data_IF_120787626071
#
_entry.id   IF_120787626071
#
_cell.length_a   1.000
_cell.length_b   1.000
_cell.length_c   1.000
_cell.angle_alpha   90.00
_cell.angle_beta   90.00
_cell.angle_gamma   90.00
#
_symmetry.space_group_name_H-M   'P 1'
#
loop_
_entity.id
_entity.type
_entity.pdbx_description
1 polymer ?
#
# COMPACT_ATOMS: atom_id res chain seq x y z
N UNK A 1 14.05 -16.17 3.57
CA UNK A 1 14.49 -16.98 2.86
C UNK A 1 13.88 -17.48 1.32
N UNK A 2 14.60 -16.99 0.54
CA UNK A 2 14.31 -17.01 -0.77
C UNK A 2 14.10 -18.41 -1.24
N UNK A 3 12.97 -19.56 -1.12
CA UNK A 3 12.80 -20.36 -1.55
C UNK A 3 12.43 -20.27 -3.42
N UNK A 4 13.21 -20.59 -4.09
CA UNK A 4 13.31 -20.52 -5.22
C UNK A 4 13.77 -19.20 -5.65
N UNK A 5 14.95 -19.00 -6.22
CA UNK A 5 15.24 -17.44 -6.87
C UNK A 5 14.59 -17.27 -8.21
N UNK A 6 13.74 -15.87 -8.13
CA UNK A 6 12.95 -15.08 -9.09
C UNK A 6 13.76 -15.43 -10.55
N UNK A 7 13.28 -15.64 -11.67
CA UNK A 7 13.62 -15.33 -13.05
C UNK A 7 13.98 -14.04 -13.21
N UNK A 8 15.09 -14.01 -13.70
CA UNK A 8 16.11 -12.91 -14.21
C UNK A 8 17.34 -12.70 -12.34
N UNK A 9 16.92 -13.28 -11.45
CA UNK A 9 17.90 -12.64 -10.11
C UNK A 9 19.77 -13.02 -10.57
N UNK A 10 19.70 -14.10 -11.06
CA UNK A 10 21.14 -14.75 -11.10
C UNK A 10 22.21 -13.50 -12.33
N UNK A 11 21.22 -13.13 -14.11
CA UNK A 11 21.35 -12.26 -14.56
C UNK A 11 21.64 -11.43 -14.02
N UNK A 12 20.79 -10.52 -13.17
CA UNK A 12 20.87 -9.20 -12.62
C UNK A 12 22.00 -9.21 -11.51
N UNK A 13 22.34 -10.30 -10.89
CA UNK A 13 23.38 -10.07 -10.11
C UNK A 13 24.74 -10.38 -10.84
N UNK A 14 25.18 -11.10 -11.72
CA UNK A 14 26.63 -10.73 -12.31
C UNK A 14 26.52 -9.33 -13.07
N UNK A 15 25.31 -9.01 -13.91
CA UNK A 15 25.57 -8.03 -14.21
C UNK A 15 25.68 -7.00 -13.63
N UNK A 16 25.54 -6.50 -12.45
CA UNK A 16 25.75 -6.04 -10.93
C UNK A 16 27.52 -5.80 -10.73
N UNK A 17 27.95 -7.19 -10.74
CA UNK A 17 29.13 -7.29 -10.53
C UNK A 17 30.31 -7.13 -11.56
N UNK A 18 29.71 -7.36 -12.43
CA UNK A 18 30.45 -6.90 -13.95
C UNK A 18 30.73 -5.76 -14.01
N UNK A 19 29.31 -4.86 -13.49
CA UNK A 19 29.54 -3.30 -13.60
C UNK A 19 30.00 -2.75 -12.34
N UNK A 20 30.64 -3.40 -11.41
CA UNK A 20 31.45 -2.96 -10.13
C UNK A 20 30.29 -2.21 -9.05
N UNK A 21 28.86 -2.71 -8.99
CA UNK A 21 28.16 -2.36 -8.15
C UNK A 21 28.40 -3.12 -6.82
N UNK A 22 28.21 -2.04 -5.82
CA UNK A 22 28.03 -2.94 -4.34
C UNK A 22 26.76 -3.55 -4.02
N UNK A 23 26.30 -4.23 -3.73
CA UNK A 23 25.13 -4.62 -3.56
C UNK A 23 25.17 -6.10 -2.66
N UNK A 24 23.57 -5.93 -1.53
CA UNK A 24 23.37 -6.59 -0.81
C UNK A 24 22.05 -7.50 -0.92
N UNK A 25 22.11 -8.74 -0.53
CA UNK A 25 20.45 -9.27 -0.59
C UNK A 25 19.86 -9.23 0.33
N UNK A 26 19.04 -9.17 0.85
CA UNK A 26 18.50 -9.64 1.73
C UNK A 26 18.50 -8.08 2.56
N UNK A 27 17.35 -8.34 4.04
CA UNK A 27 17.44 -6.80 4.51
C UNK A 27 19.41 -6.52 5.21
N UNK A 28 19.16 -5.23 5.22
CA UNK A 28 21.01 -4.26 5.63
C UNK A 28 20.54 -3.35 6.61
N UNK A 29 21.69 -3.33 7.33
CA UNK A 29 21.43 -2.06 8.56
C UNK A 29 22.31 -1.57 7.45
N UNK A 30 22.19 -0.96 6.38
CA UNK A 30 23.13 0.03 5.45
C UNK A 30 21.63 0.61 4.99
N UNK A 31 21.60 1.99 4.62
CA UNK A 31 20.66 3.04 3.87
C UNK A 31 21.06 2.87 2.49
N UNK A 32 20.66 2.09 1.14
CA UNK A 32 21.02 1.74 -0.27
C UNK A 32 20.84 3.25 -0.58
N UNK A 33 21.32 3.32 -1.95
CA UNK A 33 20.92 4.32 -2.96
C UNK A 33 20.15 4.03 -3.53
N UNK A 34 19.63 2.94 -3.88
CA UNK A 34 18.25 1.73 -4.91
C UNK A 34 18.21 0.73 -4.14
N UNK A 35 16.93 0.49 -3.95
CA UNK A 35 16.07 -0.74 -3.96
C UNK A 35 15.88 -1.62 -5.04
N UNK A 36 16.57 -2.48 -5.46
CA UNK A 36 15.82 -3.63 -6.47
C UNK A 36 15.27 -4.60 -5.87
N UNK A 37 13.70 -4.94 -6.16
CA UNK A 37 12.70 -5.55 -5.97
C UNK A 37 12.55 -6.56 -7.19
N UNK A 38 12.99 -7.67 -6.78
CA UNK A 38 12.51 -8.67 -7.96
C UNK A 38 10.65 -9.27 -6.93
N UNK A 39 9.89 -8.85 -8.03
CA UNK A 39 8.36 -10.22 -7.59
C UNK A 39 7.21 -8.91 -8.18
N UNK A 40 6.30 -9.53 -7.56
CA UNK A 40 5.36 -8.86 -7.94
C UNK A 40 4.71 -8.07 -6.97
N UNK A 41 3.95 -6.64 -6.67
CA UNK A 41 3.39 -6.09 -5.73
C UNK A 41 2.87 -6.45 -4.31
N UNK A 42 3.30 -7.54 -4.01
CA UNK A 42 2.92 -8.12 -2.72
C UNK A 42 4.13 -8.12 -2.05
N UNK A 43 5.71 -8.29 -2.94
CA UNK A 43 7.18 -8.11 -2.60
C UNK A 43 7.41 -6.19 -2.74
N UNK A 44 6.61 -5.48 -3.34
CA UNK A 44 6.90 -4.36 -3.46
C UNK A 44 6.22 -3.90 -1.88
N UNK A 45 5.12 -4.22 -1.69
CA UNK A 45 4.40 -3.71 -0.10
C UNK A 45 5.32 -4.31 0.67
N UNK A 46 5.74 -5.13 0.88
CA UNK A 46 6.52 -5.79 2.13
C UNK A 46 8.33 -4.73 2.26
N UNK A 47 8.44 -4.11 1.25
CA UNK A 47 9.33 -3.48 0.72
C UNK A 47 9.15 -1.68 1.11
N UNK A 48 8.08 -1.65 0.86
CA UNK A 48 7.66 -0.32 1.23
C UNK A 48 7.86 0.84 2.03
N UNK A 49 7.64 0.06 3.11
CA UNK A 49 7.68 0.29 4.86
C UNK A 49 9.17 1.02 5.18
N UNK A 50 9.96 0.11 4.77
CA UNK A 50 11.73 0.02 4.65
C UNK A 50 12.59 1.30 3.80
N UNK A 51 11.94 1.45 2.60
CA UNK A 51 12.11 2.25 1.12
C UNK A 51 11.53 4.24 2.08
N UNK A 52 10.12 4.09 2.50
CA UNK A 52 9.87 4.90 3.07
C UNK A 52 10.82 5.85 4.33
N UNK A 53 11.28 4.78 5.33
CA UNK A 53 12.31 5.41 6.40
C UNK A 53 13.32 5.60 5.73
N UNK A 54 14.07 4.96 4.94
CA UNK A 54 15.69 5.33 4.35
C UNK A 54 15.52 6.01 3.17
N UNK A 55 14.36 6.64 2.35
CA UNK A 55 14.03 7.49 1.86
C UNK A 55 14.78 7.21 0.13
N UNK A 56 15.38 5.63 0.14
CA UNK A 56 15.72 5.27 -0.88
C UNK A 56 14.69 4.60 -2.07
N UNK A 57 14.76 5.06 -3.04
CA UNK A 57 13.91 4.65 -4.03
C UNK A 57 13.76 3.18 -4.29
N UNK A 58 13.09 2.87 -5.15
CA UNK A 58 12.38 1.38 -5.46
C UNK A 58 12.30 0.95 -6.76
N UNK A 59 13.21 0.27 -7.20
CA UNK A 59 13.03 -0.21 -8.42
C UNK A 59 12.86 -1.89 -8.55
N UNK A 60 11.72 -1.81 -9.64
CA UNK A 60 10.70 -3.20 -9.22
C UNK A 60 11.04 -3.47 -10.63
N UNK A 61 11.10 -5.19 -10.61
CA UNK A 61 11.63 -5.73 -11.72
C UNK A 61 10.16 -7.04 -11.57
N UNK A 62 8.72 -7.33 -12.29
CA UNK A 62 8.54 -7.83 -12.01
C UNK A 62 8.40 -9.25 -12.56
N UNK A 63 8.37 -10.44 -12.06
CA UNK A 63 8.63 -12.06 -12.29
C UNK A 63 7.23 -12.51 -11.99
N UNK A 64 6.07 -12.05 -12.17
CA UNK A 64 4.93 -12.96 -12.34
C UNK A 64 4.04 -12.08 -13.24
N UNK A 65 2.47 -12.20 -12.70
CA UNK A 65 1.65 -11.62 -13.44
C UNK A 65 1.87 -10.52 -13.58
N UNK A 66 1.78 -9.12 -14.68
CA UNK A 66 2.34 -7.59 -14.66
C UNK A 66 1.42 -6.92 -13.47
N UNK A 67 2.02 -6.68 -12.38
CA UNK A 67 1.85 -5.68 -11.67
C UNK A 67 1.74 -3.89 -11.62
N UNK A 68 1.06 -3.00 -10.58
CA UNK A 68 0.82 -2.02 -11.14
C UNK A 68 2.16 -1.04 -10.76
N UNK A 69 3.32 -1.68 -9.96
CA UNK A 69 3.98 -0.78 -9.23
C UNK A 69 5.45 -1.29 -10.09
N UNK A 70 5.47 -2.29 -10.52
CA UNK A 70 7.13 -2.94 -11.35
C UNK A 70 7.08 -1.82 -12.77
N UNK A 71 8.35 -1.84 -12.84
CA UNK A 71 8.97 -0.63 -13.77
C UNK A 71 9.69 -1.55 -14.80
N UNK A 72 10.35 -2.69 -14.86
CA UNK A 72 11.08 -3.77 -15.54
C UNK A 72 9.82 -4.83 -15.56
N UNK A 73 10.17 -5.78 -16.75
CA UNK A 73 9.46 -7.45 -16.86
C UNK A 73 11.23 -8.18 -16.64
N UNK A 74 11.00 -9.02 -16.34
CA UNK A 74 11.58 -10.10 -16.27
C UNK A 74 13.06 -10.29 -17.26
N UNK A 75 12.47 -10.07 -18.65
CA UNK A 75 13.17 -9.90 -19.81
C UNK A 75 13.73 -8.82 -19.90
N UNK A 76 13.94 -7.38 -19.54
CA UNK A 76 14.30 -6.43 -19.28
C UNK A 76 15.76 -6.24 -18.40
N UNK A 77 16.38 -7.40 -17.88
CA UNK A 77 16.87 -7.31 -16.75
C UNK A 77 18.43 -6.39 -17.42
N UNK A 78 18.83 -6.59 -18.16
CA UNK A 78 19.78 -5.77 -19.03
C UNK A 78 19.58 -4.82 -18.98
N UNK A 79 18.47 -4.06 -19.93
CA UNK A 79 17.88 -2.72 -19.82
C UNK A 79 18.28 -1.87 -18.77
N UNK A 80 17.67 -2.81 -17.69
CA UNK A 80 17.59 -2.44 -16.34
C UNK A 80 19.14 -1.58 -15.74
N UNK A 81 19.88 -2.54 -16.04
CA UNK A 81 21.10 -2.56 -15.39
C UNK A 81 21.72 -1.26 -16.64
N UNK A 82 21.90 -1.14 -17.16
CA UNK A 82 22.13 -0.18 -18.37
C UNK A 82 21.18 1.16 -18.03
N UNK A 83 20.37 1.37 -17.68
CA UNK A 83 19.17 2.68 -16.72
C UNK A 83 20.12 3.12 -16.29
N UNK A 84 20.07 2.07 -14.84
CA UNK A 84 20.87 2.47 -13.69
C UNK A 84 22.70 2.92 -13.76
N UNK A 85 23.35 2.71 -14.83
CA UNK A 85 24.36 2.85 -14.95
C UNK A 85 24.70 4.05 -15.57
N UNK A 86 23.44 4.51 -16.21
CA UNK A 86 23.59 5.66 -17.01
C UNK A 86 22.75 6.75 -16.50
N UNK A 87 22.18 6.31 -15.17
CA UNK A 87 21.38 7.60 -14.25
C UNK A 87 20.13 7.94 -15.15
N UNK A 88 19.57 6.63 -16.15
CA UNK A 88 18.10 7.27 -16.45
C UNK A 88 17.30 6.39 -15.78
N UNK A 89 17.02 6.94 -14.53
CA UNK A 89 15.91 6.80 -13.44
C UNK A 89 14.71 7.98 -13.55
N UNK A 90 13.89 7.67 -13.76
CA UNK A 90 12.37 8.48 -13.49
C UNK A 90 11.88 8.08 -12.58
N UNK A 91 12.21 9.03 -11.34
CA UNK A 91 11.31 8.76 -9.91
C UNK A 91 10.50 9.33 -9.84
N UNK A 92 9.27 8.96 -9.79
CA UNK A 92 7.80 9.00 -9.07
C UNK A 92 7.65 8.57 -7.51
N UNK A 93 6.88 9.57 -6.95
CA UNK A 93 6.58 9.64 -5.59
C UNK A 93 4.87 9.70 -5.25
N UNK A 94 4.98 8.53 -4.45
CA UNK A 94 3.73 7.89 -3.90
C UNK A 94 3.27 8.64 -2.47
N UNK A 95 2.33 8.84 -1.93
CA UNK A 95 1.66 9.05 -1.07
C UNK A 95 1.76 7.68 -0.49
N UNK A 96 1.53 8.02 0.90
CA UNK A 96 1.97 6.76 2.33
C UNK A 96 0.79 6.81 3.18
N UNK A 97 -0.15 6.42 3.49
CA UNK A 97 -0.39 6.47 5.08
C UNK A 97 0.63 6.28 6.17
N UNK A 98 0.24 7.41 7.18
CA UNK A 98 0.72 7.27 8.61
C UNK A 98 -0.87 6.34 9.28
N UNK A 99 -0.62 5.25 9.97
CA UNK A 99 -1.80 4.69 10.64
C UNK A 99 -1.39 4.41 11.95
N UNK A 100 -2.19 5.19 13.02
CA UNK A 100 -1.51 5.32 13.98
C UNK A 100 -2.84 4.58 14.80
N UNK A 101 -2.46 3.55 15.68
CA UNK A 101 -3.71 2.54 16.46
C UNK A 101 -2.97 2.60 17.83
N UNK A 102 -3.39 2.88 19.10
CA UNK A 102 -3.03 3.18 20.55
C UNK A 102 -1.33 3.72 20.58
N UNK A 103 -0.61 2.97 20.70
CA UNK A 103 0.80 3.34 20.95
C UNK A 103 2.00 3.60 19.69
N UNK A 104 1.13 2.54 18.55
CA UNK A 104 2.20 2.11 17.46
C UNK A 104 1.33 3.06 16.21
N UNK A 105 2.72 3.10 15.09
CA UNK A 105 2.16 3.99 13.93
C UNK A 105 2.76 2.89 13.07
N UNK A 106 2.22 2.41 12.19
CA UNK A 106 2.27 2.04 11.01
C UNK A 106 2.51 2.51 9.59
N UNK A 107 2.90 2.59 8.60
CA UNK A 107 3.08 2.82 7.01
C UNK A 107 2.27 2.07 6.13
N UNK A 108 1.21 2.73 5.46
CA UNK A 108 1.06 2.05 4.37
C UNK A 108 0.91 2.49 2.55
N UNK A 109 1.44 1.92 1.71
CA UNK A 109 1.35 2.52 0.63
C UNK A 109 0.12 2.08 -0.14
N UNK A 110 -0.47 1.08 0.12
CA UNK A 110 -2.15 0.71 -0.62
C UNK A 110 -3.11 1.07 0.75
N UNK A 111 -3.38 0.89 1.94
CA UNK A 111 -4.47 0.88 2.21
C UNK A 111 -4.08 0.16 4.24
N UNK A 112 -5.24 0.72 4.70
CA UNK A 112 -5.43 0.22 5.83
C UNK A 112 -7.10 0.66 6.00
N UNK A 113 -7.28 -1.25 6.68
CA UNK A 113 -8.70 -1.90 6.54
C UNK A 113 -8.84 -1.73 8.33
N UNK A 114 -9.78 -1.61 8.71
CA UNK A 114 -10.49 -1.48 9.94
C UNK A 114 -11.72 -2.63 9.20
N UNK A 115 -11.53 -4.52 10.54
CA UNK A 115 -12.81 -5.09 9.84
C UNK A 115 -12.98 -5.82 10.65
N UNK A 116 -14.14 -6.10 10.51
CA UNK A 116 -14.45 -7.15 11.67
C UNK A 116 -13.54 -8.42 12.07
N UNK A 117 -13.61 -8.61 13.45
CA UNK A 117 -12.93 -9.51 13.73
C UNK A 117 -13.80 -11.37 13.56
N UNK A 118 -13.39 -11.77 12.35
CA UNK A 118 -13.92 -13.17 11.98
C UNK A 118 -13.63 -14.38 12.77
N UNK A 119 -12.74 -14.34 13.46
CA UNK A 119 -12.39 -15.21 14.47
C UNK A 119 -12.44 -15.43 15.76
N UNK A 120 -13.55 -14.45 15.98
CA UNK A 120 -14.50 -14.70 17.73
C UNK A 120 -15.96 -15.62 16.88
N UNK A 121 -16.03 -16.97 17.30
CA UNK A 121 -17.16 -17.51 16.66
C UNK A 121 -18.15 -16.90 17.42
N UNK A 122 -19.57 -17.00 16.84
CA UNK A 122 -21.02 -17.01 17.34
C UNK A 122 -21.86 -15.75 17.44
N UNK A 123 -21.49 -14.76 17.69
CA UNK A 123 -21.86 -13.14 17.31
C UNK A 123 -22.25 -12.73 16.09
N UNK A 124 -23.31 -13.08 15.33
CA UNK A 124 -23.59 -12.14 14.38
C UNK A 124 -23.92 -10.59 14.75
N UNK A 125 -23.05 -10.35 15.54
CA UNK A 125 -22.87 -8.74 15.25
C UNK A 125 -22.59 -7.65 14.88
N UNK A 126 -23.24 -6.78 14.01
CA UNK A 126 -22.85 -5.89 13.22
C UNK A 126 -21.52 -5.05 13.56
N UNK A 127 -20.54 -4.84 12.72
CA UNK A 127 -19.51 -3.63 13.49
C UNK A 127 -19.91 -2.54 12.87
N UNK A 128 -20.09 -1.49 14.02
CA UNK A 128 -20.37 0.09 13.92
C UNK A 128 -18.79 0.89 14.03
N UNK A 129 -18.69 2.10 12.82
CA UNK A 129 -17.61 2.34 12.73
C UNK A 129 -18.51 3.87 12.90
N UNK A 130 -17.52 4.92 13.89
CA UNK A 130 -17.78 6.18 13.11
C UNK A 130 -16.04 6.51 12.67
N UNK A 131 -16.93 7.05 11.63
CA UNK A 131 -15.50 7.71 10.59
C UNK A 131 -15.88 9.23 10.23
N UNK A 132 -14.85 9.84 10.86
CA UNK A 132 -14.65 11.35 10.89
C UNK A 132 -13.57 11.70 9.94
N UNK A 133 -13.82 13.11 9.12
CA UNK A 133 -12.38 13.86 8.29
C UNK A 133 -12.33 15.23 9.07
N UNK A 134 -11.57 15.48 9.42
CA UNK A 134 -10.55 17.08 10.11
C UNK A 134 -11.93 17.24 11.54
N UNK A 135 -12.13 16.48 11.99
CA UNK A 135 -13.75 16.19 13.45
C UNK A 135 -15.01 16.46 12.86
N UNK A 136 -15.46 16.50 11.35
CA UNK A 136 -16.29 16.22 10.89
C UNK A 136 -17.08 14.94 10.94
N UNK A 137 -17.99 14.43 11.50
CA UNK A 137 -18.54 12.86 10.97
C UNK A 137 -19.24 13.22 9.65
N UNK A 138 -18.00 11.85 9.17
CA UNK A 138 -18.58 11.57 7.58
C UNK A 138 -19.91 9.81 7.48
N UNK A 139 -18.84 9.14 8.46
CA UNK A 139 -20.02 8.47 8.17
C UNK A 139 -20.20 7.50 9.61
N UNK A 140 -21.75 7.36 9.94
CA UNK A 140 -22.09 6.07 10.92
C UNK A 140 -22.19 4.99 10.25
N UNK A 141 -21.49 3.47 10.45
CA UNK A 141 -21.05 3.03 9.81
C UNK A 141 -21.77 1.71 10.39
N UNK A 142 -22.81 0.98 10.04
CA UNK A 142 -22.93 -0.20 10.57
C UNK A 142 -22.85 -1.25 8.77
N UNK A 143 -21.37 -1.75 9.09
CA UNK A 143 -20.73 -2.24 7.86
C UNK A 143 -19.67 -3.57 8.58
N UNK A 144 -19.28 -4.62 7.24
CA UNK A 144 -18.49 -5.54 7.50
C UNK A 144 -16.90 -4.87 7.57
N UNK A 145 -16.58 -3.12 7.54
CA UNK A 145 -15.61 -2.36 8.12
C UNK A 145 -15.49 -1.44 6.76
N UNK A 146 -14.41 -0.41 6.72
CA UNK A 146 -14.01 0.31 5.86
C UNK A 146 -12.74 0.66 5.45
N UNK A 147 -12.15 0.94 4.41
CA UNK A 147 -11.10 0.95 3.73
C UNK A 147 -10.79 1.95 4.09
N UNK A 148 -9.08 2.40 4.35
CA UNK A 148 -9.13 3.74 4.20
C UNK A 148 -7.44 3.80 2.97
N UNK A 149 -7.64 3.92 1.96
CA UNK A 149 -6.82 3.86 0.96
C UNK A 149 -6.22 4.86 0.16
N UNK A 150 -4.28 4.89 -0.46
CA UNK A 150 -3.89 6.02 -1.11
C UNK A 150 -4.23 5.99 -2.82
N UNK A 151 -4.04 6.70 -3.84
CA UNK A 151 -4.12 6.45 -4.93
C UNK A 151 -3.36 5.08 -5.45
N UNK A 152 -2.48 4.64 -4.91
CA UNK A 152 -2.27 3.61 -5.45
C UNK A 152 -2.66 2.35 -5.12
N UNK A 153 -3.36 2.54 -3.73
CA UNK A 153 -4.00 1.24 -2.86
C UNK A 153 -5.58 1.08 -3.85
N UNK A 154 -6.06 2.54 -4.48
CA UNK A 154 -7.56 2.81 -4.93
C UNK A 154 -7.71 1.32 -6.44
N UNK A 155 -6.37 0.96 -6.68
CA UNK A 155 -7.14 -0.16 -7.40
C UNK A 155 -6.97 -1.95 -6.79
N UNK A 156 -6.54 -1.58 -5.55
CA UNK A 156 -6.28 -2.66 -4.60
C UNK A 156 -7.76 -3.07 -4.08
N UNK A 157 -7.39 -3.44 -2.70
CA UNK A 157 -8.86 -3.70 -1.65
C UNK A 157 -9.88 -2.98 -2.06
N UNK A 158 -9.47 -1.60 -2.18
CA UNK A 158 -10.66 -0.81 -2.14
C UNK A 158 -11.52 -0.68 -3.46
N UNK A 159 -11.17 -1.36 -4.71
CA UNK A 159 -11.23 -1.23 -5.83
C UNK A 159 -12.68 -2.13 -5.78
N UNK A 160 -12.28 -3.43 -5.60
CA UNK A 160 -13.19 -4.89 -4.95
C UNK A 160 -14.29 -4.48 -3.95
N UNK A 161 -14.18 -3.44 -2.96
CA UNK A 161 -15.07 -3.21 -2.09
C UNK A 161 -16.18 -1.95 -2.71
N UNK A 162 -15.98 -0.87 -4.15
CA UNK A 162 -16.51 -0.45 -4.68
C UNK A 162 -16.12 0.95 -4.73
N UNK A 163 -14.77 0.85 -4.22
CA UNK A 163 -14.13 2.73 -4.80
C UNK A 163 -13.90 2.90 -5.89
N UNK A 164 -13.51 4.22 -5.83
CA UNK A 164 -12.95 4.65 -7.17
C UNK A 164 -11.59 4.80 -7.23
N UNK A 165 -11.23 4.61 -8.54
CA UNK A 165 -9.69 4.32 -9.36
C UNK A 165 -9.21 5.65 -9.33
N UNK A 166 -8.09 6.17 -8.80
CA UNK A 166 -7.36 7.24 -8.46
C UNK A 166 -5.87 7.36 -9.38
N UNK A 167 -6.15 8.38 -10.09
CA UNK A 167 -4.46 8.65 -10.82
C UNK A 167 -3.85 8.24 -9.47
N UNK A 168 -2.16 7.86 -9.90
CA UNK A 168 -1.67 7.60 -8.80
C UNK A 168 -0.87 9.21 -7.86
N UNK A 169 -0.52 9.93 -8.87
CA UNK A 169 0.17 11.31 -8.69
C UNK A 169 -1.27 12.34 -8.13
N UNK A 170 -2.45 11.95 -7.67
CA UNK A 170 -3.14 12.51 -7.11
C UNK A 170 -3.06 13.07 -5.77
N UNK A 171 -3.13 13.70 -5.10
CA UNK A 171 -2.94 14.62 -3.50
C UNK A 171 -4.15 14.32 -2.82
N UNK A 172 -4.85 12.87 -2.62
CA UNK A 172 -5.70 12.52 -1.96
C UNK A 172 -5.77 10.97 -1.56
N UNK A 173 -7.11 10.79 -0.43
CA UNK A 173 -7.03 9.51 -0.03
C UNK A 173 -8.23 9.07 -0.76
N UNK A 174 -8.95 7.71 -0.08
CA UNK A 174 -10.70 7.82 -0.65
C UNK A 174 -10.77 6.71 0.34
N UNK A 175 -12.07 7.20 1.55
CA UNK A 175 -12.58 5.87 2.47
C UNK A 175 -13.41 4.97 1.43
N UNK A 176 -13.73 3.93 1.98
CA UNK A 176 -14.43 3.04 1.06
C UNK A 176 -15.30 2.42 1.88
N UNK A 177 -16.11 2.03 2.30
CA UNK A 177 -16.99 0.76 3.37
C UNK A 177 -17.12 -0.48 3.12
N UNK A 178 -16.92 -1.09 3.67
CA UNK A 178 -17.15 -2.50 3.10
C UNK A 178 -18.57 -3.46 3.49
N UNK A 179 -19.55 -3.63 2.58
CA UNK A 179 -20.78 -3.89 2.31
C UNK A 179 -21.12 -3.18 3.42
N UNK A 180 -21.84 -2.14 3.47
CA UNK A 180 -22.52 -1.21 4.50
C UNK A 180 -23.94 -1.36 4.18
N UNK A 181 -24.87 -1.29 5.38
CA UNK A 181 -26.03 -1.55 5.46
C UNK A 181 -27.14 -0.62 4.71
N UNK A 182 -26.30 0.62 4.58
CA UNK A 182 -27.01 1.72 4.88
C UNK A 182 -26.95 1.73 3.11
N UNK A 183 -27.86 1.77 2.07
CA UNK A 183 -28.29 1.75 0.67
C UNK A 183 -26.97 2.72 0.03
N UNK A 184 -27.33 3.79 0.61
CA UNK A 184 -26.84 5.36 0.31
C UNK A 184 -25.54 5.73 0.31
N UNK A 185 -24.66 4.68 1.40
CA UNK A 185 -23.14 4.86 1.40
C UNK A 185 -22.47 4.76 -0.05
N UNK A 186 -21.65 5.64 -0.20
CA UNK A 186 -20.55 5.83 -1.15
C UNK A 186 -19.32 5.88 -0.80
N UNK A 187 -18.37 5.67 -1.32
CA UNK A 187 -16.87 6.02 -1.53
C UNK A 187 -16.48 7.75 -1.34
N UNK A 188 -15.77 7.74 -0.40
CA UNK A 188 -15.76 9.62 -0.55
C UNK A 188 -14.16 9.84 -0.20
N UNK A 189 -13.90 10.90 -1.88
CA UNK A 189 -12.64 11.21 -1.65
C UNK A 189 -11.87 12.19 -1.19
N UNK A 190 -10.90 12.44 -0.32
CA UNK A 190 -10.78 13.83 0.50
C UNK A 190 -9.54 14.26 0.14
N UNK A 191 -8.56 14.98 0.57
CA UNK A 191 -7.43 15.65 0.48
C UNK A 191 -6.35 15.16 1.13
N UNK A 192 -5.48 14.52 0.98
CA UNK A 192 -4.14 13.70 1.74
C UNK A 192 -3.81 14.71 2.56
N UNK A 193 -3.81 15.95 3.23
CA UNK A 193 -3.15 16.86 4.32
C UNK A 193 -4.67 16.27 5.14
N UNK A 194 -5.68 15.99 4.75
CA UNK A 194 -6.72 15.94 5.83
C UNK A 194 -6.33 14.73 6.93
N UNK A 195 -6.73 14.44 8.18
CA UNK A 195 -6.90 13.92 9.17
C UNK A 195 -8.13 12.96 9.18
N UNK A 196 -8.38 11.45 9.17
CA UNK A 196 -9.33 10.77 9.22
C UNK A 196 -9.05 9.78 10.60
N UNK A 197 -10.32 9.73 11.63
CA UNK A 197 -10.54 9.63 12.67
C UNK A 197 -11.67 8.07 12.05
N UNK A 198 -11.30 6.83 12.14
CA UNK A 198 -12.26 5.99 12.76
C UNK A 198 -12.24 5.29 14.07
N UNK A 199 -13.29 5.37 14.87
CA UNK A 199 -13.71 4.57 16.13
C UNK A 199 -14.58 3.48 16.02
N UNK A 200 -14.24 2.44 16.69
CA UNK A 200 -15.24 1.49 16.98
C UNK A 200 -16.40 1.63 18.00
N UNK A 201 -17.53 2.03 17.47
CA UNK A 201 -18.87 1.61 18.19
C UNK A 201 -18.81 1.23 19.38
N UNK A 202 -19.60 1.73 20.64
CA UNK A 202 -20.13 1.44 21.30
C UNK A 202 -21.08 -0.18 20.70
N UNK A 203 -21.21 -1.44 21.95
CA UNK A 203 -21.83 -2.55 21.33
C UNK A 203 -21.46 -2.86 20.14
N UNK A 204 -20.35 -2.62 19.26
CA UNK A 204 -19.72 -3.22 18.39
C UNK A 204 -19.05 -4.99 18.24
N UNK A 205 -19.00 -5.55 17.41
CA UNK A 205 -17.62 -6.56 17.97
C UNK A 205 -16.76 -5.89 17.74
N UNK A 206 -15.48 -7.14 18.51
CA UNK A 206 -14.38 -6.23 18.02
C UNK A 206 -13.68 -6.69 16.62
N UNK A 207 -12.67 -5.47 16.33
CA UNK A 207 -12.48 -5.10 14.91
C UNK A 207 -10.54 -5.68 14.85
N UNK A 208 -10.57 -6.09 13.33
CA UNK A 208 -8.58 -6.11 13.24
C UNK A 208 -8.57 -4.71 12.31
N UNK A 209 -7.16 -4.19 12.78
CA UNK A 209 -6.73 -2.97 11.90
C UNK A 209 -5.90 -4.12 10.90
N UNK A 210 -5.98 -3.97 9.81
CA UNK A 210 -4.43 -4.64 8.69
C UNK A 210 -4.47 -3.51 7.96
N UNK A 211 -3.18 -3.45 7.54
CA UNK A 211 -2.20 -2.44 6.72
C UNK A 211 -1.47 -3.23 5.78
N UNK A 212 -1.79 -2.75 4.80
CA UNK A 212 -1.47 -3.29 3.09
C UNK A 212 -1.81 -5.15 3.49
N UNK A 213 -2.74 -5.77 3.73
CA UNK A 213 -2.90 -6.56 3.68
C UNK A 213 -2.84 -7.97 4.98
N UNK A 214 -2.17 -7.07 6.03
CA UNK A 214 -1.21 -7.69 7.34
C UNK A 214 -2.26 -7.00 8.43
N UNK A 215 -2.90 -8.11 8.83
CA UNK A 215 -3.52 -7.62 10.60
C UNK A 215 -2.02 -7.44 11.56
N UNK A 216 -2.46 -6.22 11.88
CA UNK A 216 -1.37 -5.48 12.96
C UNK A 216 -1.95 -4.94 14.29
N UNK A 217 -2.59 -5.00 14.88
CA UNK A 217 -3.91 -4.51 16.21
C UNK A 217 -5.49 -5.07 16.09
N UNK A 218 -5.82 -5.70 17.13
CA UNK A 218 -7.12 -5.84 17.55
C UNK A 218 -7.59 -4.80 17.98
N UNK A 219 -9.09 -4.24 17.80
CA UNK A 219 -9.20 -3.39 18.14
C UNK A 219 -10.66 -3.32 18.90
N UNK A 220 -10.74 -2.91 19.98
CA UNK A 220 -12.16 -3.12 20.83
C UNK A 220 -12.87 -2.04 20.67
N UNK A 221 -14.52 -1.62 21.38
CA UNK A 221 -15.01 -0.70 21.54
C UNK A 221 -14.38 0.75 22.14
N UNK A 222 -14.48 1.72 21.05
CA UNK A 222 -14.34 2.91 21.54
C UNK A 222 -12.36 3.35 21.16
N UNK A 223 -11.74 1.82 20.37
CA UNK A 223 -10.36 2.15 20.12
C UNK A 223 -10.40 3.14 18.41
N UNK A 224 -9.85 4.08 18.84
CA UNK A 224 -9.48 5.22 17.90
C UNK A 224 -8.26 4.23 16.64
N UNK A 225 -8.39 4.53 15.67
CA UNK A 225 -7.41 4.81 14.84
C UNK A 225 -7.58 5.91 14.11
N UNK A 226 -6.47 6.57 13.47
CA UNK A 226 -6.17 7.99 13.01
C UNK A 226 -5.25 7.57 11.77
N UNK A 227 -6.01 7.90 10.67
CA UNK A 227 -5.17 7.80 9.31
C UNK A 227 -4.93 9.66 9.18
N UNK A 228 -3.60 9.54 8.52
CA UNK A 228 -3.00 11.04 7.84
C UNK A 228 -1.99 10.51 6.96
N UNK A 229 -1.37 11.18 5.83
CA UNK A 229 -0.12 11.57 5.33
C UNK A 229 0.89 11.28 6.02
N UNK A 230 1.44 10.55 5.52
CA UNK A 230 2.70 10.10 5.99
C UNK A 230 4.06 11.04 5.70
N UNK A 231 5.07 11.78 6.71
CA UNK A 231 5.91 12.69 6.56
C UNK A 231 6.49 12.71 5.16
N UNK A 232 7.08 11.25 4.42
CA UNK A 232 8.08 11.02 3.73
C UNK A 232 7.01 10.21 2.31
N UNK A 233 7.13 10.25 1.30
CA UNK A 233 6.47 9.81 0.10
C UNK A 233 7.08 8.62 -0.08
N UNK A 234 6.94 7.61 -0.76
CA UNK A 234 7.77 6.55 -1.18
C UNK A 234 8.01 6.76 -2.81
N UNK A 235 9.03 6.69 -2.81
CA UNK A 235 9.93 6.88 -4.28
C UNK A 235 9.93 5.36 -5.03
N UNK A 236 9.44 5.38 -6.40
CA UNK A 236 9.41 4.46 -6.86
C UNK A 236 10.16 4.64 -8.74
N UNK A 237 10.94 3.93 -8.71
CA UNK A 237 11.88 4.07 -10.45
C UNK A 237 10.13 3.50 -11.55
N UNK A 238 9.47 4.68 -12.12
CA UNK A 238 8.82 4.43 -13.56
C UNK A 238 8.75 4.96 -14.49
N UNK A 239 10.14 4.29 -14.95
CA UNK A 239 10.36 4.50 -16.76
C UNK A 239 9.48 4.41 -17.38
N UNK A 240 8.67 3.43 -17.78
CA UNK A 240 7.83 3.10 -18.72
C UNK A 240 6.27 2.79 -18.12
N UNK A 241 6.50 3.19 -17.05
CA UNK A 241 4.58 3.35 -16.66
C UNK A 241 3.73 4.20 -16.92
N UNK A 242 3.06 3.52 -17.82
CA UNK A 242 1.63 3.80 -18.56
C UNK A 242 0.71 3.38 -17.62
N UNK A 243 0.06 4.08 -16.31
CA UNK A 243 -0.55 3.47 -15.53
C UNK A 243 -2.03 3.37 -16.27
N UNK A 244 -2.71 4.36 -17.04
CA UNK A 244 -3.75 4.23 -17.80
C UNK A 244 -3.50 2.94 -18.99
N UNK A 245 -2.82 2.72 -19.51
CA UNK A 245 -2.15 0.81 -20.28
C UNK A 245 -2.24 -0.06 -19.36
N UNK A 246 -2.04 0.17 -18.15
CA UNK A 246 -1.98 -1.11 -17.25
C UNK A 246 -3.30 -1.26 -16.45
N UNK A 247 -4.39 -0.03 -16.27
CA UNK A 247 -5.35 -0.90 -16.33
C UNK A 247 -6.42 -0.79 -17.34
N UNK A 248 -5.90 -0.44 -18.50
CA UNK A 248 -6.71 -1.16 -19.76
C UNK A 248 -6.59 -2.71 -19.51
N UNK A 249 -5.50 -3.34 -19.30
CA UNK A 249 -4.76 -4.46 -19.05
C UNK A 249 -5.29 -5.11 -18.40
N UNK A 250 -5.72 -4.73 -16.91
CA UNK A 250 -6.20 -5.18 -15.68
C UNK A 250 -8.02 -5.38 -15.73
N UNK A 251 -8.77 -4.14 -16.57
CA UNK A 251 -10.14 -4.32 -16.04
C UNK A 251 -10.62 -4.95 -17.38
#
# INVERSE_FOLDING_TARGET
>A
NIEGKPSGFETLRKLLDDNYFCFRVGEADIIPDLIVVIGGDGTILRTASYAVRTGAPILAINAGTVGFLSSYESGDVEKCVEDIKNDDLTISERSVLSVKAGKNEYIALNDAVVERDRSIDGKTIVTKLDVSIDGQLVYNLSADGVIVATPTGSTAYSLSAGGVILAPDLKSFIVTPICSHALGTRPVVFNDESKLKITVGDNSCDCVLSVDGRPVEKLRANSPVTISKYVKSLKIVDNNSNFYKRLHCKL
#
